data_IF_717556566061
#
_entry.id   IF_717556566061
#
_cell.length_a   1.000
_cell.length_b   1.000
_cell.length_c   1.000
_cell.angle_alpha   90.00
_cell.angle_beta   90.00
_cell.angle_gamma   90.00
#
_symmetry.space_group_name_H-M   'P 1'
#
loop_
_entity.id
_entity.type
_entity.pdbx_description
1 polymer ?
#
# COMPACT_ATOMS: atom_id res chain seq x y z
N UNK A 1 -0.06 18.31 9.09
CA UNK A 1 -0.38 16.53 9.29
C UNK A 1 -1.12 16.02 9.07
N UNK A 2 -3.32 15.91 9.04
CA UNK A 2 -4.28 15.80 8.44
C UNK A 2 -3.51 15.23 7.01
N UNK A 3 -3.63 16.23 6.36
CA UNK A 3 -3.18 16.12 4.87
C UNK A 3 -1.92 14.91 4.74
N UNK A 4 -1.01 14.53 5.27
CA UNK A 4 -0.07 13.64 4.83
C UNK A 4 -0.63 11.95 5.50
N UNK A 5 -1.49 11.90 6.46
CA UNK A 5 -2.35 11.00 7.13
C UNK A 5 -2.91 10.44 6.07
N UNK A 6 -3.82 11.45 5.67
CA UNK A 6 -4.67 11.22 4.43
C UNK A 6 -4.19 10.80 3.14
N UNK A 7 -2.96 11.60 2.63
CA UNK A 7 -2.30 10.83 1.76
C UNK A 7 -1.74 9.35 1.86
N UNK A 8 -1.23 8.85 3.11
CA UNK A 8 -0.42 7.75 3.21
C UNK A 8 -1.94 6.55 3.31
N UNK A 9 -2.99 7.21 3.47
CA UNK A 9 -4.47 6.06 4.11
C UNK A 9 -4.49 5.88 2.13
N UNK A 10 -4.45 6.69 1.59
CA UNK A 10 -5.14 6.44 0.28
C UNK A 10 -4.08 5.75 -0.74
N UNK A 11 -3.04 5.94 -0.08
CA UNK A 11 -1.46 5.25 -0.94
C UNK A 11 -1.49 3.83 -0.56
N UNK A 12 -2.07 3.24 0.93
CA UNK A 12 -2.09 2.03 1.49
C UNK A 12 -3.78 1.51 0.79
N UNK A 13 -4.62 2.71 0.83
CA UNK A 13 -5.94 1.86 0.00
C UNK A 13 -5.80 1.26 -1.93
N UNK A 14 -5.02 2.19 -2.33
CA UNK A 14 -4.84 2.40 -3.32
C UNK A 14 -3.80 0.82 -3.87
N UNK A 15 -2.66 0.97 -3.37
CA UNK A 15 -1.70 -0.54 -3.20
C UNK A 15 -2.55 -2.04 -3.17
N UNK A 16 -3.75 -1.66 -1.64
CA UNK A 16 -4.68 -3.01 -1.47
C UNK A 16 -5.23 -3.01 -2.62
N UNK A 17 -5.75 -2.12 -3.13
CA UNK A 17 -6.56 -2.50 -4.65
C UNK A 17 -5.96 -3.36 -5.91
N UNK A 18 -4.66 -2.25 -6.17
CA UNK A 18 -4.00 -2.86 -6.89
C UNK A 18 -3.54 -4.21 -6.73
N UNK A 19 -3.48 -4.84 -5.56
CA UNK A 19 -2.85 -6.32 -5.18
C UNK A 19 -4.54 -7.11 -5.62
N UNK A 20 -5.17 -6.90 -4.99
CA UNK A 20 -6.85 -7.43 -5.41
C UNK A 20 -6.53 -7.68 -6.99
N UNK A 21 -6.65 -6.55 -7.85
CA UNK A 21 -6.56 -7.04 -8.81
C UNK A 21 -5.71 -7.50 -9.41
N UNK A 22 -4.58 -7.82 -9.38
CA UNK A 22 -3.47 -8.45 -9.35
C UNK A 22 -4.04 -10.08 -9.50
N UNK A 23 -4.37 -10.13 -7.88
CA UNK A 23 -5.07 -11.54 -7.40
C UNK A 23 -5.69 -12.37 -8.16
N UNK A 24 -6.84 -11.72 -8.52
CA UNK A 24 -8.27 -11.58 -9.31
C UNK A 24 -8.13 -11.70 -10.61
N UNK A 25 -7.12 -11.53 -11.57
CA UNK A 25 -6.44 -11.75 -12.53
C UNK A 25 -6.07 -12.59 -13.04
N UNK A 26 -5.28 -13.25 -11.99
CA UNK A 26 -4.32 -14.23 -12.06
C UNK A 26 -5.68 -15.53 -12.15
N UNK A 27 -6.34 -15.66 -10.83
CA UNK A 27 -7.48 -16.48 -10.52
C UNK A 27 -8.09 -16.95 -11.55
N UNK A 28 -8.29 -15.75 -12.73
CA UNK A 28 -9.28 -15.57 -13.74
C UNK A 28 -8.67 -16.89 -14.22
N UNK A 29 -7.39 -16.45 -15.24
CA UNK A 29 -6.50 -17.13 -16.04
C UNK A 29 -6.36 -18.53 -15.34
N UNK A 30 -6.21 -19.12 -14.30
CA UNK A 30 -5.87 -20.35 -13.69
C UNK A 30 -7.34 -21.07 -13.92
N UNK A 31 -8.59 -20.16 -13.61
CA UNK A 31 -9.46 -21.03 -14.16
C UNK A 31 -9.73 -21.40 -15.73
N UNK A 32 -9.29 -20.84 -16.36
CA UNK A 32 -9.38 -20.86 -17.57
C UNK A 32 -8.25 -22.05 -18.34
N UNK A 33 -7.46 -22.38 -17.17
CA UNK A 33 -6.09 -23.35 -17.35
C UNK A 33 -5.05 -22.50 -17.99
N UNK A 34 -5.23 -21.19 -18.03
CA UNK A 34 -4.00 -20.63 -18.16
C UNK A 34 -3.31 -19.82 -17.54
N UNK A 35 -1.84 -19.47 -17.84
CA UNK A 35 -1.23 -19.02 -16.67
C UNK A 35 -0.73 -17.43 -16.37
N UNK A 36 -1.81 -16.77 -16.50
CA UNK A 36 -2.02 -15.52 -16.50
C UNK A 36 -1.05 -15.19 -15.29
N UNK A 37 0.33 -14.15 -16.34
CA UNK A 37 1.22 -14.06 -15.05
C UNK A 37 2.40 -14.75 -14.90
N UNK A 38 2.72 -15.78 -16.24
CA UNK A 38 3.98 -16.14 -16.34
C UNK A 38 5.00 -14.95 -16.48
N UNK A 39 6.11 -14.98 -16.25
CA UNK A 39 7.49 -14.18 -16.47
C UNK A 39 8.06 -14.78 -17.98
N UNK A 40 7.58 -16.15 -18.37
CA UNK A 40 8.28 -16.58 -19.64
C UNK A 40 7.10 -17.09 -20.70
N UNK A 41 6.02 -16.59 -20.22
CA UNK A 41 4.69 -16.67 -21.24
C UNK A 41 4.53 -15.56 -22.01
N UNK A 42 3.59 -15.35 -23.49
CA UNK A 42 3.61 -14.17 -24.40
C UNK A 42 2.62 -13.13 -23.39
N UNK A 43 2.08 -13.40 -22.52
CA UNK A 43 1.51 -13.02 -21.57
C UNK A 43 1.60 -11.58 -20.60
N UNK A 44 0.53 -10.86 -20.55
CA UNK A 44 1.00 -9.15 -19.86
C UNK A 44 2.38 -9.68 -18.71
N UNK A 45 2.96 -9.01 -18.34
CA UNK A 45 3.63 -9.17 -17.43
C UNK A 45 3.52 -8.21 -16.10
N UNK A 46 2.55 -7.14 -16.64
CA UNK A 46 2.55 -6.28 -15.40
C UNK A 46 0.88 -6.93 -14.29
N UNK A 47 0.39 -7.74 -14.10
CA UNK A 47 0.04 -8.09 -13.00
C UNK A 47 0.78 -8.64 -12.07
N UNK A 48 1.87 -9.03 -12.57
CA UNK A 48 3.08 -9.71 -11.68
C UNK A 48 3.96 -8.45 -10.95
N UNK A 49 4.07 -7.51 -12.12
CA UNK A 49 4.66 -6.24 -11.48
C UNK A 49 4.09 -5.45 -10.76
N UNK A 50 3.09 -5.15 -10.59
CA UNK A 50 1.96 -4.56 -9.95
C UNK A 50 2.04 -5.52 -8.46
N UNK A 51 1.40 -6.60 -8.56
CA UNK A 51 1.37 -7.34 -7.54
C UNK A 51 2.53 -7.44 -6.51
N UNK A 52 3.79 -7.21 -7.14
CA UNK A 52 4.92 -7.54 -6.62
C UNK A 52 5.12 -5.81 -5.70
N UNK A 53 4.76 -5.23 -6.80
CA UNK A 53 4.87 -3.47 -6.09
C UNK A 53 4.51 -3.38 -4.88
N UNK A 54 2.90 -3.70 -4.89
CA UNK A 54 2.07 -3.74 -3.98
C UNK A 54 2.41 -4.22 -2.53
N UNK A 55 2.90 -5.70 -2.59
CA UNK A 55 2.93 -6.51 -1.90
C UNK A 55 4.09 -6.10 -0.81
N UNK A 56 5.18 -4.58 -1.83
CA UNK A 56 5.83 -4.31 -0.67
C UNK A 56 5.61 -2.86 -0.10
N UNK A 57 4.43 -2.33 -0.91
CA UNK A 57 4.08 -0.80 -0.64
C UNK A 57 3.20 -0.93 0.11
N UNK A 58 2.31 -1.74 0.07
CA UNK A 58 1.36 -2.30 1.58
C UNK A 58 2.06 -2.08 3.05
N UNK A 59 3.19 -3.31 3.44
CA UNK A 59 4.02 -2.93 4.79
C UNK A 59 4.12 -1.50 4.91
N UNK A 60 5.27 -0.97 3.80
CA UNK A 60 5.64 0.38 4.08
C UNK A 60 5.02 1.20 4.23
N UNK A 61 3.63 1.81 3.55
CA UNK A 61 2.80 2.65 3.37
C UNK A 61 1.89 2.34 4.82
N UNK A 62 1.96 1.22 5.65
CA UNK A 62 1.53 0.78 6.80
C UNK A 62 2.47 1.40 8.04
N UNK A 63 3.93 1.09 7.63
CA UNK A 63 4.21 1.73 8.84
C UNK A 63 4.31 3.19 9.14
N UNK A 64 4.70 3.76 7.71
CA UNK A 64 4.44 5.37 7.70
C UNK A 64 3.45 6.01 8.31
N UNK A 65 2.26 5.01 7.96
CA UNK A 65 0.48 5.80 8.33
C UNK A 65 1.17 5.55 10.31
N UNK A 66 1.37 4.30 10.75
CA UNK A 66 1.33 4.06 11.81
C UNK A 66 2.66 5.07 12.56
N UNK A 67 3.44 5.60 11.78
CA UNK A 67 4.59 6.44 12.74
C UNK A 67 3.62 7.57 12.70
N UNK A 68 3.15 8.40 11.51
CA UNK A 68 2.45 9.61 11.60
C UNK A 68 1.25 9.93 12.45
N UNK A 69 0.87 8.93 12.55
CA UNK A 69 -0.40 8.66 13.90
C UNK A 69 0.31 8.71 15.13
N UNK A 70 1.32 7.84 15.53
CA UNK A 70 2.07 7.96 16.82
C UNK A 70 2.71 9.08 16.72
N UNK A 71 3.27 9.85 15.96
CA UNK A 71 3.53 11.98 15.95
C UNK A 71 2.72 12.67 16.13
N UNK A 72 1.19 12.43 15.59
CA UNK A 72 0.23 12.75 15.82
C UNK A 72 0.08 12.92 17.35
N UNK A 73 -0.44 11.73 17.95
CA UNK A 73 -0.85 11.45 19.31
C UNK A 73 0.17 12.21 20.24
N UNK A 74 1.49 11.52 19.82
CA UNK A 74 2.47 12.22 20.91
C UNK A 74 2.42 14.13 21.12
N UNK A 75 2.24 14.80 19.71
CA UNK A 75 2.13 16.01 19.33
C UNK A 75 0.32 16.72 20.20
N UNK A 76 -0.48 15.62 19.93
CA UNK A 76 -1.58 16.03 20.58
C UNK A 76 -1.20 15.89 22.25
N UNK A 77 -0.71 15.15 22.82
CA UNK A 77 -0.97 14.84 24.33
C UNK A 77 0.67 15.50 25.06
N UNK A 78 1.11 15.44 24.18
CA UNK A 78 2.55 16.18 24.65
C UNK A 78 2.34 18.41 24.46
N UNK A 79 2.10 18.66 25.26
CA UNK A 79 2.01 20.43 24.93
C UNK A 79 3.23 20.66 25.38
N UNK A 80 3.48 21.89 24.46
CA UNK A 80 4.86 22.46 24.06
C UNK A 80 4.88 23.00 25.60
N UNK A 81 6.19 22.23 26.10
CA UNK A 81 6.73 22.46 27.49
C UNK A 81 7.53 23.57 27.48
N UNK A 82 7.28 25.03 27.26
CA UNK A 82 7.91 25.75 27.39
C UNK A 82 8.88 26.49 26.55
N UNK A 83 8.95 27.44 25.62
CA UNK A 83 9.48 28.55 25.08
C UNK A 83 7.97 29.88 24.61
N UNK A 84 7.80 30.18 25.51
CA UNK A 84 7.44 31.74 25.40
C UNK A 84 6.87 31.94 26.76
N UNK A 85 8.17 32.29 28.08
CA UNK A 85 7.97 33.81 28.51
C UNK A 85 9.27 34.08 29.28
#
# INVERSE_FOLDING_TARGET
MKRWIAGAAALLGLSLLALAVAVIYGNLGLSRGEQWGSLDGPEPVWPAVVGFGALWAIPISAIILVGLVAVAIVRAYLPKSGSDS
#
